data_IF_464153392758
#
_entry.id   IF_464153392758
#
_cell.length_a   1.000
_cell.length_b   1.000
_cell.length_c   1.000
_cell.angle_alpha   90.00
_cell.angle_beta   90.00
_cell.angle_gamma   90.00
#
_symmetry.space_group_name_H-M   'P 1'
#
loop_
_entity.id
_entity.type
_entity.pdbx_description
1 polymer ?
#
# COMPACT_ATOMS: atom_id res chain seq x y z
N UNK A 1 -21.26 12.00 6.49
CA UNK A 1 -20.64 12.96 5.46
C UNK A 1 -21.29 13.09 4.35
N UNK A 2 -21.50 14.25 4.16
CA UNK A 2 -22.96 14.81 3.27
C UNK A 2 -22.28 14.11 1.30
N UNK A 3 -23.07 14.24 0.99
CA UNK A 3 -23.25 13.73 -0.52
C UNK A 3 -22.48 14.62 -1.31
N UNK A 4 -22.54 15.65 -1.06
CA UNK A 4 -21.81 16.25 -1.85
C UNK A 4 -20.29 16.62 -1.68
N UNK A 5 -20.00 16.67 -0.19
CA UNK A 5 -18.30 16.20 -0.48
C UNK A 5 -18.38 14.95 -0.44
N UNK A 6 -18.57 14.19 -0.68
CA UNK A 6 -18.06 12.55 -1.52
C UNK A 6 -18.35 12.67 -2.84
N UNK A 7 -18.76 13.48 -3.52
CA UNK A 7 -18.81 13.69 -4.94
C UNK A 7 -17.09 14.43 -5.17
N UNK A 8 -16.97 15.29 -4.49
CA UNK A 8 -15.89 16.19 -4.00
C UNK A 8 -14.86 15.57 -4.46
N UNK A 9 -14.49 14.85 -2.54
CA UNK A 9 -13.40 14.40 -2.42
C UNK A 9 -13.12 13.25 -3.64
N UNK A 10 -14.43 12.29 -4.47
CA UNK A 10 -14.04 11.81 -5.46
C UNK A 10 -13.70 12.02 -6.54
N UNK A 11 -14.01 13.46 -7.09
CA UNK A 11 -13.29 14.09 -8.31
C UNK A 11 -11.94 14.56 -8.12
N UNK A 12 -11.72 15.07 -7.16
CA UNK A 12 -10.32 15.14 -6.78
C UNK A 12 -9.18 14.24 -6.89
N UNK A 13 -9.71 12.92 -6.12
CA UNK A 13 -9.29 11.75 -5.87
C UNK A 13 -8.93 10.89 -7.67
N UNK A 14 -9.78 11.48 -8.78
CA UNK A 14 -9.93 10.47 -10.12
C UNK A 14 -8.92 11.93 -10.75
N UNK A 15 -9.20 12.86 -10.78
CA UNK A 15 -8.11 13.43 -11.46
C UNK A 15 -6.82 13.90 -10.97
N UNK A 16 -6.44 13.70 -9.46
CA UNK A 16 -4.66 13.09 -9.08
C UNK A 16 -4.59 12.31 -10.04
N UNK A 17 -5.34 10.81 -9.59
CA UNK A 17 -4.83 9.78 -10.26
C UNK A 17 -4.65 9.64 -11.82
N UNK A 18 -5.35 10.34 -12.49
CA UNK A 18 -4.84 10.46 -14.00
C UNK A 18 -3.78 11.42 -14.28
N UNK A 19 -3.78 12.78 -13.34
CA UNK A 19 -2.30 13.46 -14.16
C UNK A 19 -1.43 12.35 -12.86
N UNK A 20 -0.95 12.08 -12.44
CA UNK A 20 -0.06 11.14 -11.70
C UNK A 20 0.57 9.41 -12.51
N UNK A 21 -0.54 9.10 -13.32
CA UNK A 21 -0.44 8.22 -14.53
C UNK A 21 0.15 8.83 -15.23
N UNK A 22 0.80 10.00 -15.44
CA UNK A 22 1.65 10.66 -17.07
C UNK A 22 2.68 11.87 -16.38
N UNK A 23 2.32 11.98 -14.99
CA UNK A 23 3.38 12.87 -14.35
C UNK A 23 4.48 12.42 -13.28
N UNK A 24 5.25 12.87 -12.64
CA UNK A 24 5.82 12.88 -11.51
C UNK A 24 5.17 13.63 -10.13
N UNK A 25 5.23 13.17 -9.08
CA UNK A 25 4.74 13.51 -7.70
C UNK A 25 4.46 15.39 -8.14
N UNK A 26 6.36 15.90 -7.99
CA UNK A 26 6.85 16.72 -7.83
C UNK A 26 6.05 18.11 -8.88
N UNK A 27 5.72 17.39 -9.80
CA UNK A 27 5.65 18.32 -11.11
C UNK A 27 3.55 18.54 -11.09
N UNK A 28 3.04 17.56 -10.19
CA UNK A 28 1.67 18.25 -10.35
C UNK A 28 1.42 19.11 -9.39
N UNK A 29 0.36 20.30 -9.57
CA UNK A 29 0.25 21.40 -9.19
C UNK A 29 -1.22 21.25 -8.43
N UNK A 30 -1.45 22.39 -7.38
CA UNK A 30 -2.83 22.32 -6.76
C UNK A 30 -3.69 23.10 -8.08
N UNK A 31 -3.30 23.97 -8.98
CA UNK A 31 -4.26 24.50 -9.42
C UNK A 31 -4.72 24.07 -11.40
N UNK A 32 -3.73 22.42 -11.57
CA UNK A 32 -3.97 21.84 -12.45
C UNK A 32 -5.02 20.63 -12.23
N UNK A 33 -4.45 20.21 -11.03
CA UNK A 33 -5.72 19.20 -10.44
C UNK A 33 -7.06 19.62 -10.23
N UNK A 34 -7.14 21.05 -9.65
CA UNK A 34 -8.21 21.46 -9.40
C UNK A 34 -9.13 21.76 -10.54
N UNK A 35 -8.71 22.45 -11.51
CA UNK A 35 -8.55 22.75 -13.02
C UNK A 35 -9.13 20.65 -13.53
N UNK A 36 -8.83 19.98 -13.44
CA UNK A 36 -9.22 18.67 -14.00
C UNK A 36 -10.35 17.92 -13.13
N UNK A 37 -10.49 18.31 -11.53
CA UNK A 37 -11.29 18.13 -10.77
C UNK A 37 -13.36 18.66 -10.73
N UNK A 38 -12.38 19.78 -11.81
CA UNK A 38 -13.93 21.32 -11.67
C UNK A 38 -14.28 21.56 -10.59
N UNK A 39 -13.17 22.12 -9.84
CA UNK A 39 -13.63 22.56 -8.35
C UNK A 39 -12.48 23.76 -8.46
N UNK A 40 -12.63 24.38 -7.13
CA UNK A 40 -12.08 26.02 -7.04
C UNK A 40 -10.73 25.37 -6.08
N UNK A 41 -9.55 25.85 -6.25
CA UNK A 41 -8.33 25.71 -5.37
C UNK A 41 -8.94 26.13 -3.78
N UNK A 42 -10.25 26.89 -3.61
CA UNK A 42 -10.27 27.09 -2.16
C UNK A 42 -11.29 25.51 -1.56
N UNK A 43 -11.95 25.22 -2.41
CA UNK A 43 -12.61 23.44 -2.37
C UNK A 43 -11.54 22.68 -2.25
N UNK A 44 -9.78 22.37 -3.20
CA UNK A 44 -9.08 21.51 -2.65
C UNK A 44 -8.72 21.81 -1.37
N UNK A 45 -8.34 22.75 -0.58
CA UNK A 45 -7.86 23.67 0.19
C UNK A 45 -8.41 23.18 1.46
N UNK A 46 -9.92 23.06 1.61
CA UNK A 46 -10.78 22.36 2.29
C UNK A 46 -10.62 20.73 2.85
N UNK A 47 -9.95 20.22 1.84
CA UNK A 47 -10.05 18.86 1.91
C UNK A 47 -8.52 18.04 1.98
N UNK A 48 -7.67 19.20 1.65
CA UNK A 48 -6.10 19.06 1.44
C UNK A 48 -5.20 20.00 1.68
N UNK A 49 -3.77 19.91 2.40
CA UNK A 49 -3.42 21.08 2.70
C UNK A 49 -2.17 21.23 1.52
N UNK A 50 -1.92 19.98 0.92
CA UNK A 50 -1.27 20.25 -0.48
C UNK A 50 -1.05 18.99 -1.01
N UNK A 51 -0.81 18.57 -2.63
CA UNK A 51 -0.50 17.90 -3.34
C UNK A 51 0.13 16.48 -2.66
N UNK A 52 0.96 16.62 -1.73
CA UNK A 52 1.85 15.52 -1.55
C UNK A 52 0.65 15.27 -0.04
N UNK A 53 0.10 15.12 0.77
CA UNK A 53 -1.03 15.40 1.74
C UNK A 53 -2.21 14.40 0.84
N UNK A 54 -2.44 14.27 0.12
CA UNK A 54 -3.50 13.70 -1.11
C UNK A 54 -2.58 12.56 -1.44
N UNK A 55 -1.45 12.54 -1.86
CA UNK A 55 -0.95 11.64 -2.24
C UNK A 55 -0.60 10.60 -1.07
N UNK A 56 -0.19 11.06 0.39
CA UNK A 56 -0.54 10.05 1.39
C UNK A 56 -1.77 9.53 1.51
N UNK A 57 -2.44 10.14 1.40
CA UNK A 57 -3.78 9.58 1.81
C UNK A 57 -4.32 8.64 1.09
N UNK A 58 -3.95 8.60 -0.62
CA UNK A 58 -4.42 7.66 -1.22
C UNK A 58 -3.31 6.75 -1.33
N UNK A 59 -2.06 6.94 -0.75
CA UNK A 59 -1.38 5.78 -0.57
C UNK A 59 -1.54 4.89 0.69
N UNK A 60 -1.91 5.36 1.38
CA UNK A 60 -2.32 5.21 2.39
C UNK A 60 -3.99 4.12 2.44
N UNK A 61 -4.69 4.97 2.19
CA UNK A 61 -6.18 3.96 0.99
C UNK A 61 -5.52 2.60 0.53
N UNK A 62 -5.02 2.85 -0.35
CA UNK A 62 -4.53 1.55 -1.21
C UNK A 62 -3.91 0.27 -0.51
N UNK A 63 -3.32 0.77 0.84
CA UNK A 63 -2.17 -0.29 1.77
C UNK A 63 -3.79 -0.89 2.67
N UNK A 64 -4.96 0.47 2.69
CA UNK A 64 -5.92 0.00 4.14
C UNK A 64 -6.92 -1.43 3.05
N UNK A 65 -6.84 -0.81 1.93
CA UNK A 65 -7.63 -1.49 0.76
C UNK A 65 -6.96 -3.49 0.76
N UNK A 66 -5.53 -3.37 0.38
CA UNK A 66 -4.44 -4.53 0.66
C UNK A 66 -5.10 -5.13 1.84
N UNK A 67 -5.05 -5.12 2.95
CA UNK A 67 -4.90 -5.36 4.59
C UNK A 67 -6.17 -5.69 4.78
N UNK A 68 -7.45 -4.96 4.39
CA UNK A 68 -8.70 -5.28 4.66
C UNK A 68 -9.22 -6.53 4.27
N UNK A 69 -8.40 -6.78 2.65
CA UNK A 69 -9.12 -7.78 1.60
C UNK A 69 -8.72 -9.06 2.23
N UNK A 70 -7.65 -9.25 3.45
CA UNK A 70 -7.45 -10.86 3.97
C UNK A 70 -8.65 -10.74 5.03
N UNK A 71 -8.65 -11.99 4.84
CA UNK A 71 -9.87 -12.83 5.41
C UNK A 71 -10.16 -13.15 6.63
N UNK A 72 -8.93 -13.35 7.01
CA UNK A 72 -8.74 -13.96 8.40
C UNK A 72 -7.80 -13.02 9.33
N UNK A 73 -8.01 -12.23 10.44
CA UNK A 73 -7.36 -11.37 11.05
C UNK A 73 -6.32 -11.50 11.58
N UNK A 74 -6.00 -12.78 12.27
CA UNK A 74 -5.33 -13.67 12.71
C UNK A 74 -4.02 -14.65 12.00
N UNK A 75 -4.29 -14.58 10.91
CA UNK A 75 -3.71 -15.59 9.86
C UNK A 75 -2.33 -15.44 9.61
N UNK A 76 -2.07 -14.53 10.03
CA UNK A 76 -0.54 -13.97 10.35
C UNK A 76 0.39 -14.55 11.47
N UNK A 77 -0.51 -14.47 12.58
CA UNK A 77 -0.35 -15.45 13.77
C UNK A 77 -0.38 -17.00 13.36
N UNK A 78 -1.44 -17.55 12.66
CA UNK A 78 -1.72 -19.03 12.42
C UNK A 78 -1.37 -19.72 12.05
N UNK A 79 -0.78 -18.54 10.27
CA UNK A 79 -0.03 -19.56 8.78
C UNK A 79 -0.06 -18.35 8.65
N UNK A 80 1.65 -17.70 8.65
CA UNK A 80 2.83 -16.64 7.79
C UNK A 80 2.52 -16.92 6.48
N UNK A 81 2.66 -18.47 5.82
CA UNK A 81 3.02 -18.47 4.62
C UNK A 81 1.84 -18.62 3.79
N UNK A 82 0.03 -18.85 4.82
CA UNK A 82 -1.12 -18.45 4.28
C UNK A 82 -1.26 -16.94 4.06
N UNK A 83 -1.18 -16.00 5.19
CA UNK A 83 -0.57 -14.60 5.14
C UNK A 83 -0.21 -13.92 4.36
N UNK A 84 1.18 -14.77 3.69
CA UNK A 84 1.65 -14.42 2.82
C UNK A 84 1.31 -14.42 1.42
N UNK A 85 0.58 -15.40 1.21
CA UNK A 85 0.08 -15.90 0.06
C UNK A 85 -1.62 -15.22 -0.58
N UNK A 86 -2.57 -14.77 0.66
CA UNK A 86 -3.30 -13.55 0.40
C UNK A 86 -2.94 -12.20 0.23
N UNK A 87 -1.64 -11.81 1.24
CA UNK A 87 -1.35 -10.58 0.72
C UNK A 87 -0.82 -10.17 -0.19
N UNK A 88 0.21 -10.94 -1.57
CA UNK A 88 0.52 -11.35 -2.48
C UNK A 88 -0.94 -11.04 -4.09
N UNK A 89 -1.79 -11.72 -3.17
CA UNK A 89 -3.00 -11.67 -4.19
C UNK A 89 -3.78 -10.28 -4.42
N UNK A 90 -3.92 -9.98 -2.96
CA UNK A 90 -4.75 -8.78 -3.02
C UNK A 90 -3.82 -7.39 -3.25
N UNK A 91 -2.41 -7.98 -3.32
CA UNK A 91 -1.32 -6.94 -3.99
C UNK A 91 -1.25 -6.66 -5.23
N UNK A 92 -1.31 -7.94 -5.74
CA UNK A 92 -1.70 -7.72 -7.68
C UNK A 92 -2.86 -7.40 -7.68
N UNK A 93 -3.95 -7.52 -7.32
CA UNK A 93 -5.60 -7.15 -7.22
C UNK A 93 -5.25 -5.42 -7.64
N UNK A 94 -3.91 -4.54 -6.73
CA UNK A 94 -4.18 -3.52 -6.43
C UNK A 94 -3.02 -3.17 -7.09
N UNK A 95 -2.29 -3.75 -8.65
CA UNK A 95 -1.27 -3.08 -9.11
C UNK A 95 -1.47 -2.03 -10.07
N UNK A 96 -2.41 -2.00 -10.18
CA UNK A 96 -2.49 -0.76 -11.45
C UNK A 96 -2.39 0.39 -10.01
N UNK A 97 -3.26 1.03 -8.93
CA UNK A 97 -3.15 1.72 -8.04
C UNK A 97 -1.78 1.91 -7.64
N UNK A 98 -1.36 0.94 -7.28
CA UNK A 98 0.34 0.59 -6.75
C UNK A 98 1.48 1.43 -7.49
N UNK A 99 1.32 0.98 -9.05
CA UNK A 99 2.24 1.42 -9.98
C UNK A 99 1.98 2.96 -10.26
N UNK A 100 0.67 3.49 -10.02
CA UNK A 100 0.33 4.73 -9.97
C UNK A 100 0.92 5.63 -9.04
N UNK A 101 0.49 5.43 -7.70
CA UNK A 101 0.67 6.18 -6.39
C UNK A 101 2.39 5.95 -6.12
N UNK A 102 2.90 4.44 -6.27
CA UNK A 102 4.21 4.29 -5.86
C UNK A 102 5.10 4.72 -6.65
N UNK A 103 4.89 5.57 -7.77
CA UNK A 103 6.15 5.45 -9.09
C UNK A 103 7.13 6.62 -8.87
N UNK A 104 8.36 6.74 -9.42
CA UNK A 104 9.33 7.45 -9.64
C UNK A 104 9.82 7.89 -8.03
N UNK A 105 9.99 8.81 -7.61
CA UNK A 105 10.25 8.64 -5.75
C UNK A 105 9.99 8.09 -5.01
N UNK A 106 8.64 8.06 -5.23
CA UNK A 106 7.60 7.21 -4.18
C UNK A 106 7.74 6.16 -4.22
N UNK A 107 8.91 4.99 -5.19
CA UNK A 107 9.11 3.64 -5.41
C UNK A 107 9.73 3.55 -3.76
N UNK A 108 10.51 3.40 -3.07
CA UNK A 108 11.33 3.64 -2.01
C UNK A 108 10.04 3.44 -0.61
N UNK A 109 8.91 4.19 -0.82
CA UNK A 109 8.22 4.53 0.32
C UNK A 109 7.25 2.45 0.53
N UNK A 110 7.09 2.35 -0.90
CA UNK A 110 5.75 1.13 -0.80
C UNK A 110 6.15 -0.20 0.20
N UNK A 111 7.76 -0.46 0.00
CA UNK A 111 7.56 -1.73 1.22
C UNK A 111 7.69 -1.13 3.05
N UNK A 112 7.74 0.16 2.90
CA UNK A 112 8.15 0.80 4.68
C UNK A 112 6.09 0.97 4.82
N UNK A 113 5.43 1.46 3.73
CA UNK A 113 3.95 1.74 4.21
C UNK A 113 3.47 -0.09 4.17
N UNK A 114 3.48 -1.08 3.50
CA UNK A 114 3.24 -1.92 3.80
C UNK A 114 3.35 -2.66 4.96
N UNK A 115 5.11 -2.54 5.62
CA UNK A 115 5.02 -2.82 6.81
C UNK A 115 4.31 -2.17 7.84
N UNK A 116 3.89 -1.23 7.67
CA UNK A 116 3.36 0.19 8.79
C UNK A 116 2.24 -0.60 8.84
N UNK A 117 1.52 -0.85 7.69
CA UNK A 117 -0.04 -1.18 7.84
C UNK A 117 -0.15 -2.64 8.45
N UNK A 118 0.66 -3.67 7.98
CA UNK A 118 0.69 -5.40 8.66
C UNK A 118 0.89 -4.95 10.41
N UNK A 119 1.64 -4.01 11.17
CA UNK A 119 2.25 -4.16 11.72
C UNK A 119 0.86 -3.63 12.59
N UNK A 120 0.57 -2.38 12.42
CA UNK A 120 -0.94 -1.46 12.77
C UNK A 120 -2.09 -3.04 12.86
N UNK A 121 -2.51 -3.67 11.88
CA UNK A 121 -3.32 -4.86 11.86
C UNK A 121 -3.06 -5.38 12.65
N UNK A 122 -1.84 -6.23 12.63
CA UNK A 122 -1.39 -7.56 13.74
C UNK A 122 -1.54 -6.94 15.35
N UNK A 123 -1.10 -5.81 15.55
CA UNK A 123 -0.95 -5.43 16.78
C UNK A 123 -2.76 -4.97 17.17
N UNK A 124 -3.53 -4.79 16.06
CA UNK A 124 -4.68 -4.24 16.50
C UNK A 124 -5.33 -5.90 17.10
N UNK A 125 -4.52 -6.97 16.67
CA UNK A 125 -5.41 -8.01 17.32
C UNK A 125 -4.35 -8.88 18.34
N UNK A 126 -3.35 -8.73 18.28
CA UNK A 126 -2.30 -9.21 19.46
C UNK A 126 -1.19 -8.31 20.02
N UNK A 127 -1.85 -7.43 20.76
CA UNK A 127 -1.13 -6.66 21.05
C UNK A 127 -0.36 -6.45 22.25
N UNK A 128 0.09 -7.56 22.24
CA UNK A 128 1.39 -8.35 23.05
C UNK A 128 2.07 -8.25 22.36
N UNK A 129 2.34 -8.48 21.09
CA UNK A 129 3.25 -8.62 19.97
C UNK A 129 4.09 -7.25 20.09
N UNK A 130 3.43 -6.18 20.32
CA UNK A 130 4.49 -4.72 20.56
C UNK A 130 5.57 -5.03 20.68
N UNK A 131 6.26 -5.33 22.00
CA UNK A 131 6.91 -5.01 22.52
C UNK A 131 7.83 -6.32 22.08
N UNK A 132 7.71 -7.40 22.06
CA UNK A 132 8.29 -8.70 21.23
C UNK A 132 9.20 -8.40 20.16
N UNK A 133 10.70 -8.27 20.84
CA UNK A 133 11.85 -7.99 19.56
C UNK A 133 11.71 -9.14 18.65
N UNK A 134 12.12 -10.22 18.90
CA UNK A 134 11.75 -11.09 18.30
C UNK A 134 11.00 -11.24 16.83
N UNK A 135 9.85 -11.21 17.18
CA UNK A 135 8.41 -10.60 16.24
C UNK A 135 8.79 -9.54 15.64
N UNK A 136 9.13 -8.37 16.08
CA UNK A 136 9.14 -7.28 15.25
C UNK A 136 10.51 -8.01 14.05
N UNK A 137 11.50 -8.34 14.40
CA UNK A 137 12.52 -8.31 13.50
C UNK A 137 12.44 -9.40 12.83
N UNK A 138 11.78 -10.18 12.81
CA UNK A 138 11.22 -11.26 12.03
C UNK A 138 10.04 -10.68 10.99
N UNK A 139 9.22 -9.96 11.23
CA UNK A 139 8.15 -9.38 10.60
C UNK A 139 9.23 -8.30 9.48
N UNK A 140 10.00 -7.47 9.89
CA UNK A 140 10.51 -6.86 9.50
C UNK A 140 11.03 -7.57 8.43
N UNK A 141 11.92 -8.59 8.44
CA UNK A 141 12.83 -9.29 7.52
C UNK A 141 11.35 -9.88 6.48
N UNK A 142 10.67 -10.51 7.01
CA UNK A 142 9.73 -11.34 5.90
C UNK A 142 9.53 -10.47 5.31
N UNK A 143 8.69 -9.02 5.66
CA UNK A 143 8.06 -8.30 4.86
C UNK A 143 8.81 -7.25 3.85
N UNK A 144 9.92 -6.85 4.27
CA UNK A 144 11.00 -6.05 3.19
C UNK A 144 12.06 -7.52 2.46
N UNK A 145 12.46 -8.51 3.12
CA UNK A 145 12.32 -9.74 2.35
C UNK A 145 11.76 -9.93 0.90
N UNK A 146 10.90 -10.56 1.20
CA UNK A 146 9.78 -10.99 0.52
C UNK A 146 9.36 -9.96 -0.85
N UNK A 147 9.20 -8.20 -0.34
CA UNK A 147 9.05 -7.15 -1.43
C UNK A 147 10.18 -7.21 -1.92
N UNK A 148 11.38 -7.66 -1.94
CA UNK A 148 12.81 -6.85 -2.41
C UNK A 148 12.95 -8.36 -3.24
N UNK A 149 13.01 -9.00 -2.76
CA UNK A 149 13.16 -10.63 -3.49
C UNK A 149 11.90 -11.02 -4.33
N UNK A 150 10.62 -10.36 -4.54
CA UNK A 150 9.69 -10.71 -5.51
C UNK A 150 9.99 -9.59 -6.72
N UNK A 151 10.42 -8.23 -6.15
CA UNK A 151 10.50 -7.19 -7.41
C UNK A 151 11.68 -7.25 -8.09
N UNK A 152 12.95 -7.80 -7.65
CA UNK A 152 13.71 -7.89 -8.35
C UNK A 152 13.75 -9.15 -9.21
N UNK A 153 13.38 -10.21 -9.01
CA UNK A 153 13.31 -11.67 -9.58
C UNK A 153 11.90 -12.15 -10.42
N UNK A 154 10.91 -11.47 -10.29
CA UNK A 154 9.80 -11.97 -11.07
C UNK A 154 9.70 -11.42 -12.39
N UNK A 155 10.73 -10.88 -13.11
CA UNK A 155 10.65 -10.45 -14.22
C UNK A 155 11.84 -11.86 -15.34
N UNK A 156 12.80 -11.85 -13.86
CA UNK A 156 13.89 -13.05 -14.64
C UNK A 156 13.07 -14.67 -14.67
N UNK A 157 12.53 -15.01 -13.63
CA UNK A 157 12.49 -16.51 -13.40
C UNK A 157 10.96 -16.56 -13.56
N UNK A 158 9.83 -15.49 -13.46
CA UNK A 158 8.13 -15.22 -13.43
C UNK A 158 7.46 -15.29 -12.00
N UNK A 159 6.59 -14.69 -11.85
CA UNK A 159 5.90 -14.44 -11.04
C UNK A 159 5.53 -15.65 -10.04
N UNK A 160 5.67 -16.67 -10.51
CA UNK A 160 4.89 -18.07 -9.72
C UNK A 160 6.11 -18.79 -9.40
N UNK A 161 6.97 -18.37 -9.78
CA UNK A 161 8.23 -19.42 -8.96
C UNK A 161 8.94 -19.10 -8.28
N UNK A 162 8.97 -17.42 -8.23
CA UNK A 162 9.46 -16.66 -7.10
C UNK A 162 8.34 -16.65 -5.99
N UNK A 163 6.78 -16.83 -6.06
CA UNK A 163 6.02 -17.03 -4.90
C UNK A 163 5.99 -17.98 -4.02
N UNK A 164 6.34 -19.47 -4.81
CA UNK A 164 6.76 -20.90 -4.75
C UNK A 164 7.72 -20.54 -3.74
N UNK A 165 9.33 -19.92 -4.06
CA UNK A 165 9.87 -20.10 -3.41
C UNK A 165 10.10 -19.33 -1.73
N UNK A 166 9.14 -18.03 -1.61
CA UNK A 166 9.18 -17.44 -1.07
C UNK A 166 7.87 -18.38 0.39
N UNK A 167 6.77 -18.93 -0.64
CA UNK A 167 6.46 -19.39 0.52
C UNK A 167 7.43 -20.50 1.36
N UNK A 168 8.18 -21.04 0.63
CA UNK A 168 9.56 -22.08 1.10
C UNK A 168 10.01 -21.29 2.27
N UNK A 169 10.67 -20.13 1.81
CA UNK A 169 11.56 -19.38 3.00
C UNK A 169 10.98 -19.14 4.31
N UNK A 170 9.45 -18.15 4.04
CA UNK A 170 8.14 -18.34 4.79
C UNK A 170 8.31 -19.56 5.84
N UNK A 171 7.56 -20.83 5.39
CA UNK A 171 7.70 -21.80 5.91
C UNK A 171 8.88 -22.11 7.26
N UNK A 172 9.99 -21.82 6.50
CA UNK A 172 10.89 -22.50 7.53
C UNK A 172 11.69 -20.78 8.47
N UNK A 173 10.73 -19.83 8.40
CA UNK A 173 11.10 -18.65 9.30
C UNK A 173 10.31 -18.81 10.51
N UNK A 174 9.20 -19.62 10.58
CA UNK A 174 8.35 -19.71 11.79
C UNK A 174 8.30 -21.51 11.59
N UNK A 175 8.81 -22.27 11.67
CA UNK A 175 9.04 -23.90 11.62
C UNK A 175 9.99 -23.88 12.85
#
# INVERSE_FOLDING_TARGET
MDRREQKTQQAIRNAFLALRAHKPLERITVKELAENAQISKATFYLHYHDIYELSEALQEDVIQQILSSITQADLFVKDAPAFTRELFASFFAHQHLIDILFSGTQASVLPIRIEQGIREHIFAIVPERRDDAAFNIRLTYQVQGAYYAYSENQRRFGPDAVLAELDGITRSLYA
#
